data_IF_039584750292
#
_entry.id   IF_039584750292
#
_cell.length_a   1.000
_cell.length_b   1.000
_cell.length_c   1.000
_cell.angle_alpha   90.00
_cell.angle_beta   90.00
_cell.angle_gamma   90.00
#
_symmetry.space_group_name_H-M   'P 1'
#
loop_
_entity.id
_entity.type
_entity.pdbx_description
1 polymer ?
#
# COMPACT_ATOMS: atom_id res chain seq x y z
N UNK A 1 -8.25 -7.21 -39.42
CA UNK A 1 -9.40 -7.17 -38.69
C UNK A 1 -8.71 -6.33 -37.28
N UNK A 2 -9.39 -5.67 -37.00
CA UNK A 2 -8.70 -5.60 -35.55
C UNK A 2 -9.73 -5.67 -34.33
N UNK A 3 -9.70 -6.10 -33.18
CA UNK A 3 -10.05 -6.99 -32.24
C UNK A 3 -9.84 -6.34 -31.10
N UNK A 4 -10.57 -6.33 -30.03
CA UNK A 4 -10.60 -6.21 -28.64
C UNK A 4 -9.96 -7.45 -27.88
N UNK A 5 -8.79 -6.86 -27.10
CA UNK A 5 -8.57 -8.00 -25.97
C UNK A 5 -8.00 -7.69 -24.42
N UNK A 6 -8.52 -8.40 -23.61
CA UNK A 6 -7.98 -8.50 -22.39
C UNK A 6 -6.42 -8.82 -21.91
N UNK A 7 -5.56 -7.82 -21.50
CA UNK A 7 -3.97 -8.22 -21.64
C UNK A 7 -3.91 -7.82 -20.21
N UNK A 8 -3.19 -8.81 -19.70
CA UNK A 8 -2.92 -8.82 -18.16
C UNK A 8 -1.47 -9.09 -17.88
N UNK A 9 -0.43 -8.19 -17.58
CA UNK A 9 0.84 -8.19 -16.79
C UNK A 9 0.89 -8.68 -15.61
N UNK A 10 1.52 -9.98 -15.33
CA UNK A 10 1.30 -10.12 -13.77
C UNK A 10 3.21 -9.72 -13.33
N UNK A 11 2.94 -9.77 -12.44
CA UNK A 11 4.77 -9.77 -11.75
C UNK A 11 4.96 -10.05 -10.53
N UNK A 12 5.74 -11.42 -10.41
CA UNK A 12 5.55 -11.59 -8.59
C UNK A 12 6.95 -11.62 -8.39
N UNK A 13 7.96 -10.95 -7.83
CA UNK A 13 9.45 -11.18 -7.91
C UNK A 13 9.77 -11.58 -6.88
N UNK A 14 8.72 -12.65 -5.66
CA UNK A 14 9.12 -13.09 -4.65
C UNK A 14 9.19 -14.82 -4.91
N UNK A 15 8.57 -14.91 -6.15
CA UNK A 15 8.20 -16.03 -6.75
C UNK A 15 10.13 -16.59 -6.95
N UNK A 16 10.04 -18.23 -6.63
CA UNK A 16 11.43 -18.62 -6.39
C UNK A 16 12.18 -19.08 -7.79
N UNK A 17 11.00 -19.38 -8.79
CA UNK A 17 11.52 -19.75 -10.31
C UNK A 17 11.01 -18.84 -11.18
N UNK A 18 12.09 -18.08 -11.64
CA UNK A 18 12.35 -17.26 -12.61
C UNK A 18 11.03 -17.16 -13.63
N UNK A 19 10.96 -18.60 -14.74
CA UNK A 19 9.61 -18.44 -15.35
C UNK A 19 8.22 -17.83 -14.77
N UNK A 20 8.18 -18.05 -13.43
CA UNK A 20 6.87 -17.81 -12.92
C UNK A 20 6.75 -16.33 -12.18
N UNK A 21 7.82 -15.52 -12.27
CA UNK A 21 8.20 -13.93 -12.22
C UNK A 21 7.13 -12.95 -13.03
N UNK A 22 7.34 -13.22 -14.38
CA UNK A 22 6.73 -12.58 -15.33
C UNK A 22 5.57 -13.61 -15.64
N UNK A 23 4.51 -12.83 -16.10
CA UNK A 23 3.49 -13.65 -16.90
C UNK A 23 2.88 -12.66 -17.61
N UNK A 24 2.02 -13.49 -19.00
CA UNK A 24 1.40 -12.19 -19.59
C UNK A 24 -0.08 -13.05 -20.22
N UNK A 25 -1.39 -12.98 -19.32
CA UNK A 25 -2.49 -13.70 -20.42
C UNK A 25 -2.88 -12.56 -21.24
N UNK A 26 -3.50 -13.16 -21.96
CA UNK A 26 -4.15 -12.73 -23.57
C UNK A 26 -5.61 -13.25 -23.29
N UNK A 27 -6.47 -12.30 -23.04
CA UNK A 27 -7.62 -13.25 -23.30
C UNK A 27 -8.24 -14.06 -21.82
N UNK A 28 -7.16 -13.67 -20.47
CA UNK A 28 -7.77 -15.11 -19.95
C UNK A 28 -6.57 -16.16 -20.05
N UNK A 29 -5.99 -16.19 -20.57
CA UNK A 29 -4.99 -17.68 -21.18
C UNK A 29 -3.65 -17.41 -20.65
N UNK A 30 -2.86 -17.99 -20.14
CA UNK A 30 -1.39 -17.69 -20.13
C UNK A 30 -0.38 -17.68 -21.25
N UNK A 31 0.13 -16.81 -22.07
CA UNK A 31 0.91 -16.57 -22.92
C UNK A 31 2.65 -17.64 -22.73
N UNK A 32 2.59 -18.98 -23.10
CA UNK A 32 3.60 -19.59 -22.88
C UNK A 32 4.85 -19.73 -23.87
N UNK A 33 4.70 -19.03 -24.79
CA UNK A 33 5.86 -18.80 -25.62
C UNK A 33 6.78 -17.81 -25.32
N UNK A 34 6.37 -17.33 -24.50
CA UNK A 34 8.12 -16.22 -23.67
C UNK A 34 9.18 -17.24 -23.83
N UNK A 35 9.71 -16.96 -25.07
CA UNK A 35 11.04 -17.74 -24.71
C UNK A 35 12.38 -16.65 -24.51
N UNK A 36 12.20 -15.70 -23.75
CA UNK A 36 12.74 -15.10 -22.57
C UNK A 36 12.08 -14.28 -21.48
N UNK A 37 11.82 -15.07 -20.45
CA UNK A 37 12.04 -14.58 -18.90
C UNK A 37 12.83 -14.75 -18.45
N UNK A 38 13.89 -13.62 -18.76
CA UNK A 38 14.88 -13.53 -18.07
C UNK A 38 14.95 -13.26 -16.67
N UNK A 39 15.84 -13.94 -15.89
CA UNK A 39 15.54 -13.48 -14.16
C UNK A 39 15.26 -12.15 -14.03
N UNK A 40 14.24 -11.43 -13.88
CA UNK A 40 14.25 -10.52 -13.02
C UNK A 40 13.66 -10.50 -11.81
N UNK A 41 13.71 -9.67 -10.76
CA UNK A 41 13.79 -10.36 -9.46
C UNK A 41 13.80 -8.39 -9.09
N UNK A 42 13.65 -7.40 -9.78
CA UNK A 42 13.51 -6.17 -9.24
C UNK A 42 12.26 -5.88 -9.28
N UNK A 43 12.02 -5.22 -8.03
CA UNK A 43 10.28 -4.98 -8.27
C UNK A 43 9.98 -3.26 -9.19
N UNK A 44 8.70 -3.25 -10.09
CA UNK A 44 8.67 -2.62 -10.66
C UNK A 44 8.78 -0.99 -10.32
N UNK A 45 7.88 0.05 -10.91
CA UNK A 45 8.24 1.35 -10.41
C UNK A 45 6.70 1.68 -10.45
N UNK A 46 5.37 0.71 -10.30
CA UNK A 46 4.35 1.13 -10.19
C UNK A 46 4.70 1.39 -9.19
N UNK A 47 3.30 2.81 -8.43
CA UNK A 47 3.16 3.28 -6.96
C UNK A 47 4.69 3.91 -6.90
N UNK A 48 5.58 4.22 -7.63
CA UNK A 48 6.77 5.40 -7.29
C UNK A 48 6.21 6.49 -7.88
N UNK A 49 7.02 7.57 -7.45
CA UNK A 49 6.63 9.67 -7.97
C UNK A 49 7.59 9.41 -9.19
N UNK A 50 7.49 8.32 -10.47
CA UNK A 50 7.92 8.37 -11.54
C UNK A 50 7.03 8.47 -12.43
N UNK A 51 7.20 9.08 -14.11
CA UNK A 51 6.60 9.50 -15.25
C UNK A 51 6.25 8.05 -16.10
N UNK A 52 5.21 8.11 -15.80
CA UNK A 52 4.19 6.51 -16.57
C UNK A 52 3.87 6.83 -17.67
N UNK A 53 4.16 6.30 -19.00
CA UNK A 53 3.38 6.36 -20.54
C UNK A 53 2.60 5.22 -20.78
N UNK A 54 1.57 5.65 -21.44
CA UNK A 54 0.25 4.93 -22.04
C UNK A 54 0.73 4.72 -23.63
N UNK A 55 0.52 4.05 -24.24
CA UNK A 55 0.55 4.10 -25.94
C UNK A 55 2.00 4.77 -26.50
N UNK A 56 2.88 4.72 -25.79
CA UNK A 56 3.89 5.37 -26.24
C UNK A 56 5.48 4.98 -25.61
N UNK A 57 6.42 5.50 -25.50
CA UNK A 57 7.63 5.16 -24.39
C UNK A 57 7.96 6.57 -24.46
N UNK A 58 8.52 6.64 -23.54
CA UNK A 58 9.47 8.12 -22.81
C UNK A 58 11.36 7.51 -22.95
N UNK A 59 11.68 8.22 -23.30
CA UNK A 59 13.54 8.05 -23.03
C UNK A 59 13.64 9.05 -21.92
N UNK A 60 15.10 8.15 -20.85
CA UNK A 60 15.18 8.48 -19.86
C UNK A 60 15.63 10.11 -19.79
N UNK A 61 16.12 10.60 -20.41
CA UNK A 61 17.58 11.69 -21.02
C UNK A 61 16.85 12.74 -21.80
N UNK A 62 15.12 12.62 -22.66
CA UNK A 62 14.86 13.71 -23.68
C UNK A 62 13.35 13.83 -22.93
N UNK A 63 12.61 15.11 -24.11
CA UNK A 63 11.27 15.20 -23.95
C UNK A 63 10.44 14.89 -25.29
N UNK A 64 11.24 13.85 -25.49
CA UNK A 64 10.65 13.07 -26.96
C UNK A 64 10.17 11.73 -26.40
N UNK A 65 8.75 11.05 -26.84
CA UNK A 65 8.31 9.88 -26.99
C UNK A 65 8.58 9.43 -28.98
N UNK A 66 8.26 7.97 -28.28
CA UNK A 66 8.38 7.23 -29.67
C UNK A 66 6.32 6.73 -29.02
N UNK A 67 6.19 7.08 -30.55
CA UNK A 67 4.43 6.34 -30.48
C UNK A 67 4.56 5.37 -31.51
N UNK A 68 3.58 4.49 -30.44
CA UNK A 68 3.44 3.03 -31.13
C UNK A 68 2.59 3.04 -32.32
N UNK A 69 1.92 4.04 -32.41
CA UNK A 69 0.39 4.46 -33.52
C UNK A 69 -0.65 4.63 -32.94
N UNK A 70 -1.69 3.75 -33.90
CA UNK A 70 -3.34 4.19 -33.73
C UNK A 70 -3.78 2.90 -32.87
N UNK A 71 -3.88 2.84 -31.31
CA UNK A 71 -4.40 1.49 -30.75
C UNK A 71 -5.89 2.46 -30.04
N UNK A 72 -6.68 1.62 -29.49
CA UNK A 72 -7.48 1.82 -28.47
C UNK A 72 -7.50 0.99 -27.42
N UNK A 73 -7.27 1.73 -26.23
CA UNK A 73 -7.25 1.16 -24.72
C UNK A 73 -8.59 1.44 -24.48
N UNK A 74 -9.02 0.63 -23.23
CA UNK A 74 -9.96 0.92 -22.41
C UNK A 74 -9.71 -0.20 -20.84
N UNK A 75 -10.12 0.15 -19.94
CA UNK A 75 -10.25 0.08 -18.47
C UNK A 75 -8.54 -0.33 -18.11
N UNK A 76 -7.77 0.66 -18.04
CA UNK A 76 -6.49 0.44 -18.02
C UNK A 76 -6.58 0.60 -16.28
N UNK A 77 -5.83 -0.65 -15.54
CA UNK A 77 -5.77 -1.02 -14.13
C UNK A 77 -4.37 -0.82 -13.65
N UNK A 78 -3.79 -0.19 -12.81
CA UNK A 78 -2.43 -0.90 -12.09
C UNK A 78 -2.93 -1.66 -10.61
N UNK A 79 -1.96 -2.57 -10.09
CA UNK A 79 -1.65 -2.87 -8.77
C UNK A 79 -0.31 -3.21 -8.34
N UNK A 80 -0.02 -2.72 -7.28
CA UNK A 80 1.03 -2.82 -6.56
C UNK A 80 1.01 -3.60 -4.65
N UNK A 81 1.50 -4.22 -4.65
CA UNK A 81 1.77 -5.29 -3.44
C UNK A 81 1.04 -6.59 -3.79
N UNK A 82 0.36 -6.62 -4.60
CA UNK A 82 -0.65 -8.03 -4.94
C UNK A 82 -0.23 -8.16 -6.30
N UNK A 83 -0.15 -9.91 -6.53
CA UNK A 83 -0.51 -10.46 -8.28
C UNK A 83 -1.37 -10.81 -8.75
N UNK A 84 -1.94 -10.01 -9.19
CA UNK A 84 -3.69 -10.70 -9.72
C UNK A 84 -3.75 -11.37 -10.70
N UNK A 85 -4.82 -12.49 -10.46
CA UNK A 85 -5.18 -13.01 -12.38
C UNK A 85 -6.17 -11.99 -13.11
N UNK A 86 -6.12 -12.36 -14.45
CA UNK A 86 -7.22 -12.11 -15.17
C UNK A 86 -8.54 -11.69 -14.98
N UNK A 87 -8.79 -12.68 -14.20
CA UNK A 87 -10.61 -12.44 -13.62
C UNK A 87 -10.23 -11.79 -12.57
N UNK A 88 -9.76 -10.81 -11.95
CA UNK A 88 -9.66 -9.75 -10.67
C UNK A 88 -9.69 -8.58 -11.55
N UNK A 89 -9.66 -8.73 -12.78
CA UNK A 89 -9.55 -7.31 -13.79
C UNK A 89 -11.26 -7.16 -14.99
N UNK A 90 -11.37 -8.56 -15.42
CA UNK A 90 -12.61 -8.65 -16.17
C UNK A 90 -12.87 -10.23 -16.20
N UNK A 91 -14.43 -10.09 -16.70
CA UNK A 91 -14.74 -11.75 -16.83
C UNK A 91 -15.47 -11.82 -18.34
N UNK A 92 -15.08 -12.96 -18.94
CA UNK A 92 -15.88 -13.00 -20.76
C UNK A 92 -17.31 -12.49 -20.53
N UNK A 93 -18.26 -12.12 -21.58
CA UNK A 93 -19.29 -12.00 -20.87
C UNK A 93 -19.67 -13.27 -21.82
N UNK A 94 -20.61 -14.12 -21.05
CA UNK A 94 -21.53 -15.72 -21.65
C UNK A 94 -22.25 -15.40 -22.69
N UNK A 95 -22.59 -13.91 -22.56
CA UNK A 95 -23.59 -13.20 -23.95
C UNK A 95 -22.75 -12.85 -25.23
N UNK A 96 -22.07 -12.35 -25.01
CA UNK A 96 -21.25 -11.68 -26.17
C UNK A 96 -19.73 -12.04 -26.63
N UNK A 97 -19.69 -12.58 -25.52
CA UNK A 97 -17.63 -13.52 -25.47
C UNK A 97 -16.67 -11.71 -25.31
N UNK A 98 -17.52 -10.50 -25.19
CA UNK A 98 -16.49 -10.12 -25.18
C UNK A 98 -16.44 -9.73 -23.38
N UNK A 99 -15.35 -9.13 -23.35
CA UNK A 99 -14.05 -8.66 -22.03
C UNK A 99 -15.07 -7.96 -21.01
N UNK A 100 -15.42 -8.12 -20.28
CA UNK A 100 -16.48 -6.95 -19.05
C UNK A 100 -15.79 -6.64 -18.06
N UNK A 101 -15.13 -5.48 -17.82
CA UNK A 101 -13.80 -5.18 -16.68
C UNK A 101 -15.20 -5.09 -15.57
N UNK A 102 -14.15 -5.40 -14.17
CA UNK A 102 -14.65 -5.89 -13.16
C UNK A 102 -13.78 -4.71 -12.06
N UNK A 103 -14.44 -4.14 -11.21
CA UNK A 103 -13.38 -3.46 -9.97
C UNK A 103 -12.55 -3.95 -9.41
N UNK A 104 -11.86 -3.96 -9.55
CA UNK A 104 -10.47 -4.57 -8.98
C UNK A 104 -10.81 -4.93 -7.76
N UNK A 105 -10.89 -6.09 -7.14
CA UNK A 105 -10.72 -6.19 -5.79
C UNK A 105 -10.29 -5.87 -4.68
N UNK A 106 -10.79 -5.06 -4.02
CA UNK A 106 -9.78 -4.20 -2.81
C UNK A 106 -10.36 -4.63 -1.83
N UNK A 107 -9.43 -5.49 -0.67
CA UNK A 107 -9.92 -5.72 0.17
C UNK A 107 -10.63 -4.34 1.07
N UNK A 108 -11.86 -4.49 1.13
CA UNK A 108 -12.66 -3.15 2.09
C UNK A 108 -11.86 -3.50 3.70
N UNK A 109 -11.12 -2.45 4.45
CA UNK A 109 -10.59 -2.54 5.49
C UNK A 109 -11.35 -2.95 6.53
N UNK A 110 -12.03 -3.56 7.07
CA UNK A 110 -12.92 -4.06 8.46
C UNK A 110 -12.06 -3.58 9.36
N UNK A 111 -12.28 -2.32 10.22
CA UNK A 111 -11.61 -2.13 11.44
C UNK A 111 -12.80 -1.67 12.88
N UNK A 112 -11.85 -2.20 13.81
CA UNK A 112 -12.82 -1.75 15.03
C UNK A 112 -12.01 -0.71 15.85
N UNK A 113 -12.77 -0.05 16.85
CA UNK A 113 -11.73 0.89 17.71
C UNK A 113 -12.48 2.43 17.48
N UNK A 114 -11.14 3.05 17.91
CA UNK A 114 -11.62 4.30 18.03
C UNK A 114 -12.51 5.10 18.98
N UNK A 115 -12.48 6.28 19.80
CA UNK A 115 -12.98 7.10 20.47
C UNK A 115 -14.78 7.27 20.19
N UNK A 116 -15.27 7.54 18.05
CA UNK A 116 -16.09 7.52 17.43
C UNK A 116 -15.34 7.14 16.43
N UNK A 117 -16.92 6.48 16.01
CA UNK A 117 -16.75 5.48 14.88
C UNK A 117 -17.91 5.77 14.17
N UNK A 118 -17.79 6.96 12.94
CA UNK A 118 -18.72 7.43 11.98
C UNK A 118 -18.92 6.94 10.59
N UNK A 119 -19.86 6.87 10.21
CA UNK A 119 -20.26 6.98 8.68
C UNK A 119 -20.30 8.27 7.76
N UNK A 120 -19.83 8.27 7.11
CA UNK A 120 -19.71 9.53 6.34
C UNK A 120 -19.36 9.29 4.72
N UNK A 121 -21.38 8.87 4.22
CA UNK A 121 -21.45 7.93 2.84
C UNK A 121 -20.86 7.04 3.22
N UNK A 122 -20.42 6.24 2.01
CA UNK A 122 -19.73 5.09 2.30
C UNK A 122 -18.23 4.47 3.29
N UNK A 123 -17.48 5.99 3.64
CA UNK A 123 -16.77 5.64 4.21
C UNK A 123 -16.90 5.43 6.06
N UNK A 124 -16.12 4.88 6.68
CA UNK A 124 -16.47 4.37 8.04
C UNK A 124 -15.06 5.07 8.73
N UNK A 125 -15.29 6.46 9.76
CA UNK A 125 -14.47 7.03 9.49
C UNK A 125 -13.70 6.24 11.26
N UNK A 126 -12.67 6.03 11.79
CA UNK A 126 -12.40 5.65 12.80
C UNK A 126 -11.91 7.01 13.32
N UNK A 127 -11.99 7.34 14.54
CA UNK A 127 -11.21 8.98 14.98
C UNK A 127 -11.06 8.65 16.37
N UNK A 128 -9.63 8.68 17.04
CA UNK A 128 -8.97 9.45 18.19
C UNK A 128 -8.80 9.91 18.71
N UNK A 129 -9.35 10.81 19.94
CA UNK A 129 -8.81 12.01 20.73
C UNK A 129 -7.80 11.34 21.93
N UNK A 130 -7.53 10.36 22.00
CA UNK A 130 -6.74 9.51 23.06
C UNK A 130 -6.30 8.53 22.51
N UNK A 131 -5.09 8.26 23.75
CA UNK A 131 -4.49 6.73 23.03
C UNK A 131 -5.86 5.50 23.01
N UNK A 132 -4.87 4.83 22.12
CA UNK A 132 -6.17 3.17 21.65
C UNK A 132 -5.32 2.35 21.12
N UNK A 133 -6.29 1.74 20.46
CA UNK A 133 -6.11 0.61 19.64
C UNK A 133 -6.59 0.63 18.32
N UNK A 134 -6.95 0.60 17.01
CA UNK A 134 -7.59 -0.02 15.94
C UNK A 134 -6.85 -1.21 15.43
N UNK A 135 -8.12 -2.02 15.25
CA UNK A 135 -8.11 -3.58 14.62
C UNK A 135 -8.27 -3.66 13.56
N UNK A 136 -7.95 -4.39 12.93
CA UNK A 136 -8.36 -4.65 11.58
C UNK A 136 -8.52 -6.30 11.43
N UNK A 137 -9.69 -6.71 11.06
CA UNK A 137 -10.25 -8.28 11.09
C UNK A 137 -9.91 -8.21 9.95
N UNK A 138 -9.97 -7.99 8.76
CA UNK A 138 -9.83 -8.09 6.91
C UNK A 138 -8.95 -6.76 6.81
N UNK A 139 -7.71 -6.90 6.70
CA UNK A 139 -6.29 -5.48 5.85
C UNK A 139 -6.94 -4.80 4.80
N UNK A 140 -6.49 -3.58 4.27
CA UNK A 140 -7.34 -3.35 3.25
C UNK A 140 -6.91 -1.74 2.90
N UNK A 141 -7.33 -0.84 2.36
CA UNK A 141 -6.83 0.40 1.75
C UNK A 141 -7.27 1.20 2.87
N UNK A 142 -6.73 2.28 3.45
CA UNK A 142 -7.29 3.21 4.45
C UNK A 142 -6.57 4.62 4.36
N UNK A 143 -7.53 5.56 4.30
CA UNK A 143 -7.15 7.05 3.93
C UNK A 143 -6.60 7.78 5.75
N UNK A 144 -5.25 7.86 5.67
CA UNK A 144 -4.81 8.64 7.56
C UNK A 144 -5.17 10.26 7.31
N UNK A 145 -5.69 10.80 8.61
CA UNK A 145 -5.14 12.45 9.14
C UNK A 145 -4.15 11.92 10.41
N UNK A 146 -2.98 12.10 10.74
CA UNK A 146 -2.54 11.91 12.09
C UNK A 146 -2.00 13.56 12.43
N UNK A 147 -2.24 14.38 12.98
CA UNK A 147 -2.29 15.21 13.82
C UNK A 147 -1.43 15.66 15.59
N UNK A 148 0.04 15.60 15.18
CA UNK A 148 0.61 16.12 16.35
C UNK A 148 0.07 16.96 17.68
N UNK A 149 0.57 16.77 18.42
CA UNK A 149 0.36 17.49 19.91
C UNK A 149 0.91 19.12 19.40
N UNK A 150 0.51 20.26 19.73
CA UNK A 150 0.87 21.61 19.36
C UNK A 150 1.55 21.73 20.49
N UNK A 151 2.58 22.75 19.71
CA UNK A 151 3.76 23.46 21.16
C UNK A 151 3.00 24.46 22.32
N UNK A 152 3.59 24.37 23.31
CA UNK A 152 3.51 25.19 24.42
C UNK A 152 3.88 27.14 23.99
N UNK A 153 3.28 27.73 24.74
CA UNK A 153 3.55 29.07 24.68
C UNK A 153 4.85 29.63 25.65
N UNK A 154 5.15 30.57 25.52
CA UNK A 154 6.68 31.41 26.28
C UNK A 154 6.23 30.78 27.71
N UNK A 155 6.97 31.08 28.12
CA UNK A 155 7.05 31.36 30.01
C UNK A 155 6.74 32.47 30.90
N UNK A 156 7.36 32.65 31.71
CA UNK A 156 6.55 33.37 33.04
C UNK A 156 7.60 34.70 32.69
N UNK A 157 7.41 35.41 31.52
CA UNK A 157 7.68 36.80 31.45
C UNK A 157 6.52 37.82 30.57
N UNK A 158 6.39 39.18 30.51
CA UNK A 158 5.55 40.29 30.51
C UNK A 158 5.24 40.09 28.83
N UNK A 159 6.51 39.11 27.86
CA UNK A 159 6.11 39.40 26.82
C UNK A 159 5.77 37.89 26.14
N UNK A 160 5.33 36.86 26.89
CA UNK A 160 5.24 35.38 26.11
C UNK A 160 4.51 35.47 25.05
N UNK A 161 4.97 34.89 23.72
CA UNK A 161 3.86 34.54 22.80
C UNK A 161 3.04 33.13 23.29
N UNK A 162 2.18 32.83 22.71
CA UNK A 162 1.35 31.68 22.27
C UNK A 162 1.92 30.35 21.71
N UNK A 163 1.04 29.89 22.26
CA UNK A 163 1.80 28.20 21.20
C UNK A 163 1.27 27.98 19.89
N UNK A 164 2.13 27.05 19.52
CA UNK A 164 2.03 27.02 18.20
C UNK A 164 1.07 25.59 17.98
N UNK A 165 0.32 24.86 16.59
CA UNK A 165 -0.42 24.18 16.00
C UNK A 165 0.80 22.77 16.41
N UNK A 166 -0.17 21.77 15.95
CA UNK A 166 1.14 20.55 15.80
C UNK A 166 0.76 20.70 14.51
N UNK A 167 2.24 19.85 13.75
CA UNK A 167 2.30 18.83 12.59
C UNK A 167 1.52 18.04 12.00
N UNK A 168 0.94 17.89 10.69
CA UNK A 168 -0.12 17.01 10.37
C UNK A 168 0.90 15.86 9.23
N UNK A 169 0.44 14.52 9.49
CA UNK A 169 0.60 14.01 8.42
C UNK A 169 -0.90 13.34 7.80
N UNK A 170 -0.58 13.41 6.26
CA UNK A 170 -1.73 12.69 5.48
C UNK A 170 -1.75 11.79 4.46
N UNK A 171 -2.47 10.78 3.67
CA UNK A 171 -2.23 10.36 2.76
C UNK A 171 -3.38 8.52 2.89
N UNK A 172 -2.72 7.38 1.60
CA UNK A 172 -3.51 6.69 1.94
C UNK A 172 -2.15 5.53 2.32
N UNK A 173 -3.26 4.56 2.69
CA UNK A 173 -2.10 3.24 3.23
C UNK A 173 -2.69 2.28 3.52
N UNK A 174 -2.16 0.86 2.70
CA UNK A 174 -2.96 -0.25 2.66
C UNK A 174 -1.78 -1.14 4.57
N UNK A 175 -2.97 -1.23 4.95
CA UNK A 175 -3.20 -1.53 6.31
C UNK A 175 -3.26 -3.48 6.50
N UNK A 176 -2.40 -4.11 6.40
CA UNK A 176 -2.41 -5.45 6.74
C UNK A 176 -3.73 -5.56 7.90
N UNK A 177 -4.08 -7.01 7.86
CA UNK A 177 -4.87 -7.82 9.03
C UNK A 177 -3.97 -7.36 10.39
N UNK A 178 -4.62 -6.97 11.58
CA UNK A 178 -4.15 -7.04 12.70
C UNK A 178 -4.16 -5.53 13.87
N UNK A 179 -3.54 -5.36 14.91
CA UNK A 179 -4.26 -4.71 16.15
C UNK A 179 -3.18 -3.14 16.18
N UNK A 180 -3.18 -1.78 15.67
CA UNK A 180 -2.41 -1.23 15.70
C UNK A 180 -2.58 -0.61 17.10
N UNK A 181 -1.70 -0.52 17.91
CA UNK A 181 -1.77 0.81 18.64
C UNK A 181 -2.00 2.29 18.27
N UNK A 182 -2.29 3.49 19.05
CA UNK A 182 -3.20 4.83 18.18
C UNK A 182 -2.08 5.65 19.52
N UNK A 183 -1.04 6.42 19.02
CA UNK A 183 -0.59 7.56 20.04
C UNK A 183 -1.05 8.96 19.56
N UNK A 184 -2.13 9.08 20.70
CA UNK A 184 -2.13 10.88 20.55
C UNK A 184 -1.26 11.91 21.24
N UNK A 185 -0.40 12.31 20.27
CA UNK A 185 0.16 13.48 21.28
C UNK A 185 -0.32 14.44 22.11
N UNK A 186 0.55 14.40 23.51
CA UNK A 186 0.11 15.44 23.99
C UNK A 186 0.19 16.94 23.52
N UNK A 187 -0.75 18.14 23.80
CA UNK A 187 0.07 19.82 24.02
C UNK A 187 1.09 19.84 24.74
N UNK A 188 1.81 20.66 24.14
CA UNK A 188 2.64 21.23 24.94
C UNK A 188 2.71 21.63 26.42
N UNK A 189 3.20 21.58 26.94
CA UNK A 189 3.24 22.45 28.39
C UNK A 189 4.12 23.90 27.82
N UNK A 190 4.05 25.02 28.80
CA UNK A 190 4.98 26.27 28.70
C UNK A 190 6.36 25.64 28.63
N UNK A 191 7.08 26.46 27.73
CA UNK A 191 7.98 26.54 26.67
C UNK A 191 8.91 24.70 26.47
N UNK A 192 7.75 24.00 26.92
CA UNK A 192 7.88 22.60 25.77
C UNK A 192 7.04 22.70 24.81
N UNK A 193 7.78 21.41 23.82
CA UNK A 193 7.18 20.90 22.36
C UNK A 193 6.19 19.81 22.96
N UNK A 194 4.86 19.62 21.96
CA UNK A 194 4.00 19.06 22.00
C UNK A 194 4.67 17.35 21.81
N UNK A 195 3.66 16.57 22.15
CA UNK A 195 4.23 14.74 21.57
C UNK A 195 4.20 14.69 20.06
N UNK A 196 4.11 13.94 19.92
CA UNK A 196 4.53 13.17 18.53
C UNK A 196 2.54 12.06 18.66
N UNK A 197 1.77 12.41 17.79
CA UNK A 197 1.07 11.37 17.15
C UNK A 197 1.28 10.36 16.32
N UNK A 198 0.88 8.99 16.25
CA UNK A 198 1.45 8.05 15.62
C UNK A 198 0.75 7.04 15.78
N UNK A 199 0.54 6.16 14.65
CA UNK A 199 0.32 4.89 14.24
C UNK A 199 1.31 3.77 14.68
N UNK A 200 0.72 2.65 15.50
CA UNK A 200 2.53 1.82 15.44
C UNK A 200 2.85 1.25 14.55
N UNK A 201 3.73 0.80 14.37
CA UNK A 201 4.45 -0.23 13.43
C UNK A 201 3.77 -1.01 12.55
N UNK A 202 3.50 -0.10 11.36
CA UNK A 202 2.72 -1.36 10.27
C UNK A 202 4.18 -1.49 9.60
N UNK A 203 5.01 -2.83 10.29
CA UNK A 203 5.69 -3.78 9.98
C UNK A 203 5.41 -5.38 9.52
N UNK A 204 5.09 -5.56 8.64
CA UNK A 204 4.29 -6.52 8.02
C UNK A 204 5.68 -7.65 7.82
N UNK A 205 6.15 -8.23 8.44
CA UNK A 205 7.49 -9.08 9.01
C UNK A 205 6.42 -10.62 8.01
N UNK A 206 7.34 -11.29 7.44
CA UNK A 206 7.07 -12.34 6.94
C UNK A 206 8.07 -13.42 6.89
N UNK A 207 8.13 -14.92 7.05
CA UNK A 207 9.17 -15.66 7.42
C UNK A 207 9.43 -16.47 9.14
N UNK A 208 10.14 -17.57 8.32
CA UNK A 208 10.17 -18.52 9.80
C UNK A 208 8.81 -18.22 10.19
N UNK A 209 8.94 -19.03 11.97
CA UNK A 209 7.78 -19.34 12.44
C UNK A 209 7.67 -17.71 13.24
N UNK A 210 6.22 -17.77 13.17
CA UNK A 210 5.71 -16.68 13.91
C UNK A 210 5.54 -16.20 15.42
N UNK A 211 6.17 -15.90 16.50
CA UNK A 211 5.54 -15.56 17.66
C UNK A 211 6.00 -14.32 18.39
N UNK A 212 4.79 -14.39 19.51
CA UNK A 212 5.15 -12.92 20.36
C UNK A 212 5.44 -12.97 21.44
N UNK A 213 6.71 -11.97 21.82
CA UNK A 213 7.57 -12.01 22.90
C UNK A 213 7.27 -10.42 23.29
N UNK A 214 6.20 -10.12 24.72
CA UNK A 214 5.96 -8.58 25.04
C UNK A 214 5.06 -8.18 23.86
N UNK A 215 6.09 -6.75 23.36
CA UNK A 215 5.17 -6.01 22.66
C UNK A 215 5.94 -6.58 21.03
N UNK A 216 7.36 -7.11 21.08
CA UNK A 216 8.01 -7.81 19.60
C UNK A 216 7.44 -8.94 18.85
N UNK A 217 7.17 -8.77 17.53
CA UNK A 217 6.83 -9.81 17.05
C UNK A 217 7.73 -10.56 16.80
N UNK A 218 8.03 -11.98 16.93
CA UNK A 218 9.21 -12.37 16.61
C UNK A 218 9.46 -13.63 15.42
N UNK A 219 10.14 -13.89 14.70
CA UNK A 219 10.48 -14.67 13.54
C UNK A 219 11.44 -15.73 13.81
N UNK A 220 11.30 -16.60 14.23
CA UNK A 220 12.18 -18.05 14.36
C UNK A 220 12.12 -18.68 12.96
N UNK A 221 13.59 -18.77 12.80
CA UNK A 221 14.03 -20.34 12.00
C UNK A 221 14.75 -20.92 12.49
N UNK A 222 14.59 -22.15 12.04
CA UNK A 222 14.85 -23.53 12.32
C UNK A 222 15.62 -24.09 11.68
N UNK A 223 15.95 -23.74 10.23
CA UNK A 223 16.46 -23.56 9.49
C UNK A 223 16.55 -22.61 8.50
N UNK A 224 17.82 -22.35 7.66
CA UNK A 224 17.46 -21.75 6.27
C UNK A 224 16.57 -21.02 5.71
N UNK A 225 16.03 -19.44 5.62
CA UNK A 225 14.51 -19.03 5.31
C UNK A 225 14.92 -17.69 5.14
N UNK A 226 14.08 -16.89 4.93
CA UNK A 226 14.08 -15.77 4.30
C UNK A 226 13.12 -14.72 5.36
N UNK A 227 14.01 -13.38 5.58
CA UNK A 227 13.25 -12.61 6.72
C UNK A 227 12.62 -11.62 5.69
N UNK A 228 10.99 -11.34 4.98
CA UNK A 228 11.29 -10.16 4.41
C UNK A 228 10.22 -9.20 5.29
N UNK A 229 9.97 -7.93 5.60
CA UNK A 229 9.94 -7.06 5.81
C UNK A 229 9.02 -6.37 4.57
N UNK A 230 8.29 -5.99 4.91
CA UNK A 230 7.66 -5.26 3.38
C UNK A 230 7.19 -3.65 3.61
N UNK A 231 7.56 -3.14 4.82
CA UNK A 231 7.70 -1.69 5.07
C UNK A 231 8.85 -1.28 6.24
N UNK A 232 9.18 -0.02 6.10
CA UNK A 232 10.17 0.43 6.82
C UNK A 232 10.24 0.17 8.87
N UNK A 233 10.38 -1.07 9.42
CA UNK A 233 10.62 -1.29 10.81
C UNK A 233 11.94 -2.07 10.97
N UNK A 234 12.19 -1.29 12.03
CA UNK A 234 13.81 -1.66 12.71
C UNK A 234 13.75 -3.36 12.76
N UNK A 235 15.03 -3.84 12.19
CA UNK A 235 15.29 -5.35 12.41
C UNK A 235 16.16 -5.46 13.55
N UNK A 236 15.79 -5.80 15.26
CA UNK A 236 16.66 -5.85 15.84
C UNK A 236 17.19 -7.92 15.95
N UNK A 237 18.41 -8.14 16.09
CA UNK A 237 19.00 -9.29 15.88
C UNK A 237 18.99 -9.73 17.39
N UNK A 238 18.33 -11.05 18.07
CA UNK A 238 18.68 -11.32 19.41
C UNK A 238 19.90 -12.68 19.23
#
# INVERSE_FOLDING_TARGET
>A
ISAWYHIVVRVDTTQTDEITRYRIYINGEEDTDLNVNSAHSTAGTINSDVRHFIGARGHASGPTIDNYGNISIAGVSFVDGRSLGPEAFAHESPDTGAWVMEDIPTNEAAATGGDLVTHEGEYRVHKFTSNGTISFSEGGKVEYLVVGGGGGGGGNGDLAGGGGAGGYRTGFLEVPKGDYGITIGDGGAMDNPGGYSAIGEITTATGGTITTDGDHTVHKFTANGTLTVADGGLVEYL
#
